data_IF_476543096087
#
_entry.id   IF_476543096087
#
_cell.length_a   1.000
_cell.length_b   1.000
_cell.length_c   1.000
_cell.angle_alpha   90.00
_cell.angle_beta   90.00
_cell.angle_gamma   90.00
#
_symmetry.space_group_name_H-M   'P 1'
#
loop_
_entity.id
_entity.type
_entity.pdbx_description
1 polymer ?
#
# COMPACT_ATOMS: atom_id res chain seq x y z
N UNK A 1 -47.04 27.48 -35.73
CA UNK A 1 -46.43 28.32 -37.68
C UNK A 1 -44.69 28.36 -37.06
N UNK A 2 -44.25 27.20 -38.15
CA UNK A 2 -42.59 28.18 -37.96
C UNK A 2 -41.77 27.09 -37.10
N UNK A 3 -41.26 25.96 -37.89
CA UNK A 3 -39.90 25.24 -37.38
C UNK A 3 -38.85 25.70 -37.62
N UNK A 4 -37.42 25.78 -36.39
CA UNK A 4 -36.25 26.15 -37.38
C UNK A 4 -35.12 24.71 -36.58
N UNK A 5 -35.28 23.68 -37.50
CA UNK A 5 -34.16 22.27 -37.52
C UNK A 5 -32.73 23.48 -37.82
N UNK A 6 -31.95 23.70 -37.12
CA UNK A 6 -30.36 24.41 -37.16
C UNK A 6 -29.46 22.37 -37.73
N UNK A 7 -29.87 22.21 -39.38
CA UNK A 7 -28.88 20.91 -39.49
C UNK A 7 -27.60 21.93 -39.71
N UNK A 8 -26.82 21.12 -38.81
CA UNK A 8 -25.10 22.12 -39.75
C UNK A 8 -25.01 21.20 -40.57
N UNK A 9 -24.60 21.58 -41.79
CA UNK A 9 -24.19 20.92 -42.86
C UNK A 9 -22.40 21.95 -42.52
N UNK A 10 -21.31 21.14 -41.72
CA UNK A 10 -20.35 21.58 -42.31
C UNK A 10 -19.51 20.79 -43.26
N UNK A 11 -19.23 21.11 -44.69
CA UNK A 11 -19.02 20.96 -45.82
C UNK A 11 -18.94 22.23 -46.70
N UNK A 12 -17.73 22.60 -46.79
CA UNK A 12 -16.97 23.53 -47.99
C UNK A 12 -15.81 23.76 -47.95
N UNK A 13 -15.65 23.02 -49.33
CA UNK A 13 -13.93 22.74 -49.92
C UNK A 13 -13.26 23.79 -49.98
N UNK A 14 -12.10 23.66 -50.04
CA UNK A 14 -10.51 24.07 -50.22
C UNK A 14 -10.13 23.00 -51.81
N UNK A 15 -10.43 22.83 -52.71
CA UNK A 15 -9.25 22.58 -53.67
C UNK A 15 -8.28 23.19 -54.34
N UNK A 16 -7.40 23.19 -53.91
CA UNK A 16 -6.00 23.18 -54.68
C UNK A 16 -5.13 22.00 -54.49
N UNK A 17 -4.75 21.29 -55.13
CA UNK A 17 -4.00 20.32 -55.70
C UNK A 17 -4.51 18.92 -55.12
N UNK A 18 -4.89 18.41 -55.65
CA UNK A 18 -4.38 16.57 -55.67
C UNK A 18 -4.39 15.74 -54.56
N UNK A 19 -4.96 16.06 -53.51
CA UNK A 19 -4.49 14.91 -52.67
C UNK A 19 -6.09 14.85 -52.01
N UNK A 20 -7.38 14.01 -52.26
CA UNK A 20 -8.58 13.65 -51.36
C UNK A 20 -7.89 13.06 -50.40
N UNK A 21 -7.35 14.13 -48.97
CA UNK A 21 -7.21 14.07 -47.90
C UNK A 21 -8.84 13.79 -47.03
N UNK A 22 -9.59 12.25 -47.24
CA UNK A 22 -10.53 12.17 -46.48
C UNK A 22 -10.82 12.78 -45.20
N UNK A 23 -11.34 13.88 -44.72
CA UNK A 23 -10.64 14.33 -43.21
C UNK A 23 -11.36 13.27 -42.69
N UNK A 24 -10.85 12.59 -41.61
CA UNK A 24 -11.14 11.55 -40.65
C UNK A 24 -11.44 12.19 -39.35
N UNK A 25 -12.75 11.74 -39.35
CA UNK A 25 -13.79 12.84 -38.51
C UNK A 25 -13.86 11.53 -37.53
N UNK A 26 -14.38 12.19 -36.37
CA UNK A 26 -14.74 11.28 -35.06
C UNK A 26 -16.29 10.98 -35.45
N UNK A 27 -16.84 9.79 -34.75
CA UNK A 27 -18.18 9.92 -34.69
C UNK A 27 -19.04 10.39 -34.20
N UNK A 28 -20.80 10.40 -34.70
CA UNK A 28 -21.10 12.03 -33.73
C UNK A 28 -21.89 11.90 -32.79
N UNK A 29 -22.16 10.48 -32.53
CA UNK A 29 -22.44 10.03 -31.11
C UNK A 29 -21.49 10.07 -29.96
N UNK A 30 -20.30 9.27 -30.56
CA UNK A 30 -18.97 9.70 -29.79
C UNK A 30 -18.63 10.87 -29.37
N UNK A 31 -18.57 11.99 -30.10
CA UNK A 31 -18.51 13.45 -29.66
C UNK A 31 -19.92 13.80 -28.89
N UNK A 32 -21.00 13.64 -29.08
CA UNK A 32 -21.53 13.91 -28.18
C UNK A 32 -21.60 13.53 -26.51
N UNK A 33 -20.93 11.86 -26.90
CA UNK A 33 -20.88 11.53 -25.70
C UNK A 33 -19.65 11.98 -25.01
N UNK A 34 -18.15 12.33 -25.63
CA UNK A 34 -17.17 13.54 -25.41
C UNK A 34 -17.83 14.45 -23.98
N UNK A 35 -18.69 15.14 -25.03
CA UNK A 35 -18.99 16.29 -24.57
C UNK A 35 -20.00 16.28 -23.34
N UNK A 36 -21.10 15.35 -23.34
CA UNK A 36 -22.01 14.87 -21.87
C UNK A 36 -20.74 14.95 -20.92
N UNK A 37 -20.15 14.08 -21.45
CA UNK A 37 -19.07 13.50 -20.42
C UNK A 37 -18.30 14.73 -19.43
N UNK A 38 -17.61 15.40 -20.37
CA UNK A 38 -16.61 16.39 -20.29
C UNK A 38 -17.15 17.49 -19.27
N UNK A 39 -18.84 17.74 -19.87
CA UNK A 39 -19.37 18.80 -19.55
C UNK A 39 -20.24 18.49 -18.36
N UNK A 40 -20.35 16.92 -17.70
CA UNK A 40 -20.47 16.66 -16.33
C UNK A 40 -19.45 17.01 -15.79
N UNK A 41 -18.89 16.83 -15.92
CA UNK A 41 -17.06 16.56 -14.89
C UNK A 41 -16.33 18.05 -14.68
N UNK A 42 -16.47 18.59 -15.85
CA UNK A 42 -15.37 20.14 -15.48
C UNK A 42 -15.84 21.26 -15.78
N UNK A 43 -15.49 22.38 -15.04
CA UNK A 43 -16.15 23.76 -14.79
C UNK A 43 -15.56 24.55 -16.27
N UNK A 44 -16.21 24.54 -17.34
CA UNK A 44 -16.30 25.41 -18.12
C UNK A 44 -17.82 24.97 -19.13
N UNK A 45 -18.57 25.61 -19.63
CA UNK A 45 -20.06 25.47 -20.82
C UNK A 45 -19.85 25.78 -21.78
N UNK A 46 -18.77 26.41 -22.36
CA UNK A 46 -18.33 27.00 -23.76
C UNK A 46 -17.23 26.16 -24.56
N UNK A 47 -16.54 25.22 -23.43
CA UNK A 47 -15.55 24.44 -24.40
C UNK A 47 -15.84 23.97 -25.50
N UNK A 48 -17.09 22.76 -25.16
CA UNK A 48 -17.52 21.73 -26.35
C UNK A 48 -17.60 23.01 -27.79
N UNK A 49 -17.85 23.98 -27.35
CA UNK A 49 -18.24 25.14 -28.67
C UNK A 49 -17.38 25.94 -29.12
N UNK A 50 -16.35 26.23 -28.08
CA UNK A 50 -14.55 27.13 -28.53
C UNK A 50 -13.69 25.72 -29.35
N UNK A 51 -13.81 24.41 -29.56
CA UNK A 51 -12.87 23.04 -29.29
C UNK A 51 -13.60 22.08 -29.54
N UNK A 52 -14.57 22.24 -31.09
CA UNK A 52 -15.64 21.34 -31.26
C UNK A 52 -14.63 19.47 -32.31
N UNK A 53 -13.27 20.23 -31.82
CA UNK A 53 -12.65 18.87 -32.66
C UNK A 53 -11.95 18.61 -31.86
N UNK A 54 -12.22 17.30 -31.21
CA UNK A 54 -10.94 17.15 -30.11
C UNK A 54 -9.80 16.12 -30.00
N UNK A 55 -10.30 15.51 -30.86
CA UNK A 55 -9.04 14.71 -31.62
C UNK A 55 -8.19 15.34 -32.59
N UNK A 56 -8.14 16.05 -32.89
CA UNK A 56 -7.46 17.23 -34.14
C UNK A 56 -7.18 18.04 -34.30
N UNK A 57 -8.15 19.15 -34.62
CA UNK A 57 -7.58 20.73 -34.65
C UNK A 57 -7.28 21.55 -33.33
N UNK A 58 -8.12 21.06 -32.53
CA UNK A 58 -8.40 21.34 -31.09
C UNK A 58 -8.47 20.35 -30.17
N UNK A 59 -7.08 19.26 -29.55
CA UNK A 59 -7.22 18.67 -28.95
C UNK A 59 -7.56 18.79 -27.38
N UNK A 60 -8.10 18.03 -27.01
CA UNK A 60 -8.57 18.08 -25.50
C UNK A 60 -7.33 17.57 -24.61
N UNK A 61 -7.16 18.08 -23.64
CA UNK A 61 -5.63 17.71 -22.54
C UNK A 61 -6.80 16.59 -21.80
N UNK A 62 -5.79 15.53 -21.46
CA UNK A 62 -6.64 14.55 -20.52
C UNK A 62 -7.48 13.23 -21.85
N UNK A 63 -7.46 13.76 -23.06
CA UNK A 63 -8.31 12.92 -23.93
C UNK A 63 -7.57 12.33 -24.90
N UNK A 64 -7.18 11.36 -25.50
CA UNK A 64 -6.35 10.42 -26.44
C UNK A 64 -7.55 9.96 -27.34
N UNK A 65 -7.21 10.08 -28.68
CA UNK A 65 -8.27 9.39 -29.69
C UNK A 65 -7.14 8.15 -30.64
N UNK A 66 -7.74 7.08 -31.18
CA UNK A 66 -6.93 6.36 -31.78
C UNK A 66 -7.95 6.09 -33.18
N UNK A 67 -7.04 6.05 -34.70
CA UNK A 67 -7.29 5.66 -35.40
C UNK A 67 -8.32 4.50 -35.67
N UNK A 68 -9.19 4.06 -36.78
CA UNK A 68 -9.27 2.67 -36.69
C UNK A 68 -8.92 2.39 -37.96
N UNK A 69 -8.82 1.44 -38.34
CA UNK A 69 -7.67 0.56 -39.79
C UNK A 69 -8.64 0.13 -40.15
N UNK A 70 -10.02 0.26 -40.22
CA UNK A 70 -10.67 0.05 -41.37
C UNK A 70 -10.83 0.91 -42.98
N UNK A 71 -11.68 0.62 -43.30
CA UNK A 71 -11.80 1.37 -45.29
C UNK A 71 -11.87 2.46 -45.09
N UNK A 72 -12.71 2.93 -43.74
CA UNK A 72 -13.02 4.32 -43.55
C UNK A 72 -12.10 4.88 -42.18
N UNK A 73 -11.37 5.52 -42.38
CA UNK A 73 -10.50 5.83 -40.90
C UNK A 73 -11.73 6.43 -40.72
N UNK A 74 -11.85 6.28 -38.90
CA UNK A 74 -12.56 7.35 -37.87
C UNK A 74 -11.62 7.45 -36.41
N UNK A 75 -11.54 8.51 -36.10
CA UNK A 75 -10.93 8.59 -34.75
C UNK A 75 -12.00 8.30 -33.91
N UNK A 76 -11.36 7.07 -32.98
CA UNK A 76 -12.20 6.88 -31.55
C UNK A 76 -11.33 7.26 -30.18
N UNK A 77 -11.92 7.60 -29.23
CA UNK A 77 -12.29 8.06 -27.99
C UNK A 77 -11.35 6.73 -27.54
N UNK A 78 -9.65 6.35 -26.75
CA UNK A 78 -9.13 5.49 -26.40
C UNK A 78 -9.13 6.05 -24.85
N UNK A 79 -8.71 7.01 -24.31
CA UNK A 79 -8.09 7.74 -23.20
C UNK A 79 -9.02 8.66 -22.73
N UNK A 80 -9.75 9.15 -21.33
CA UNK A 80 -10.05 9.83 -20.87
C UNK A 80 -9.61 10.10 -19.30
N UNK A 81 -8.64 10.76 -19.07
CA UNK A 81 -7.71 11.16 -17.46
C UNK A 81 -8.30 12.79 -17.20
N UNK A 82 -8.86 12.83 -16.01
CA UNK A 82 -9.21 14.39 -15.65
C UNK A 82 -8.35 13.88 -14.46
N UNK A 83 -7.66 14.91 -13.60
CA UNK A 83 -6.91 15.10 -12.63
C UNK A 83 -6.20 16.50 -12.61
N UNK A 84 -5.46 16.90 -10.90
CA UNK A 84 -5.19 17.80 -10.92
C UNK A 84 -3.76 18.19 -11.57
N UNK A 85 -3.20 17.22 -12.36
CA UNK A 85 -2.27 17.00 -13.66
C UNK A 85 -2.54 17.85 -14.64
N UNK A 86 -3.86 17.79 -14.90
CA UNK A 86 -4.50 18.32 -15.89
C UNK A 86 -5.30 20.20 -15.65
N UNK A 87 -4.73 20.66 -15.58
CA UNK A 87 -5.19 21.97 -15.04
C UNK A 87 -6.26 22.82 -15.88
N UNK A 88 -6.67 22.47 -16.92
CA UNK A 88 -7.72 23.60 -17.64
C UNK A 88 -8.65 22.74 -18.72
N UNK A 89 -9.74 22.58 -18.25
CA UNK A 89 -10.52 23.35 -17.24
C UNK A 89 -10.46 22.40 -16.02
N UNK A 90 -10.76 23.27 -14.97
CA UNK A 90 -10.98 22.43 -13.61
C UNK A 90 -11.96 21.45 -12.96
N UNK A 91 -12.30 20.62 -12.16
CA UNK A 91 -13.23 19.86 -11.91
C UNK A 91 -14.25 20.48 -11.17
N UNK A 92 -15.63 20.51 -11.50
CA UNK A 92 -17.02 20.94 -10.82
C UNK A 92 -17.13 20.68 -9.52
N UNK A 93 -17.40 21.46 -8.83
CA UNK A 93 -18.33 21.05 -7.64
C UNK A 93 -18.87 20.39 -7.19
N UNK A 94 -20.23 20.19 -8.47
CA UNK A 94 -20.98 19.33 -8.42
C UNK A 94 -20.81 18.19 -9.37
N UNK A 95 -19.49 17.63 -9.14
CA UNK A 95 -19.06 16.56 -10.22
C UNK A 95 -20.46 15.30 -10.36
N UNK A 96 -20.75 14.41 -11.28
CA UNK A 96 -20.64 13.64 -11.55
C UNK A 96 -20.68 12.32 -12.66
N UNK A 97 -20.86 10.92 -12.93
CA UNK A 97 -20.38 10.45 -13.81
C UNK A 97 -21.29 10.16 -15.03
N UNK A 98 -21.10 10.85 -16.10
CA UNK A 98 -22.67 10.51 -17.06
C UNK A 98 -22.59 9.32 -17.37
N UNK A 99 -23.67 9.12 -17.11
CA UNK A 99 -23.75 7.55 -18.56
C UNK A 99 -23.59 7.63 -19.42
N UNK A 100 -23.52 9.25 -20.40
CA UNK A 100 -23.12 9.58 -21.61
C UNK A 100 -21.33 8.47 -21.99
N UNK A 101 -20.85 8.14 -20.75
CA UNK A 101 -19.87 7.19 -21.09
C UNK A 101 -20.03 6.17 -22.29
N UNK A 102 -21.07 5.58 -21.64
CA UNK A 102 -21.70 4.28 -22.96
C UNK A 102 -21.55 4.40 -24.58
N UNK A 103 -21.46 5.96 -24.49
CA UNK A 103 -21.50 6.25 -25.69
C UNK A 103 -19.86 6.25 -26.25
N UNK A 104 -19.01 6.09 -25.89
CA UNK A 104 -17.50 5.51 -25.60
C UNK A 104 -17.09 4.69 -25.16
N UNK A 105 -17.39 3.26 -26.91
CA UNK A 105 -17.24 2.14 -26.76
C UNK A 105 -16.10 1.58 -26.78
N UNK A 106 -14.67 1.85 -27.56
CA UNK A 106 -13.51 2.10 -27.28
C UNK A 106 -12.65 3.06 -26.50
N UNK A 107 -13.46 3.13 -25.40
CA UNK A 107 -12.39 3.76 -23.84
C UNK A 107 -12.09 2.46 -23.50
N UNK A 108 -10.81 2.44 -23.53
CA UNK A 108 -9.43 1.73 -22.85
C UNK A 108 -8.92 1.97 -21.54
N UNK A 109 -9.46 3.56 -21.55
CA UNK A 109 -8.87 4.28 -20.34
C UNK A 109 -9.72 5.10 -19.95
N UNK A 110 -9.87 4.73 -18.47
CA UNK A 110 -11.10 5.89 -17.49
C UNK A 110 -9.99 6.19 -16.36
N UNK A 111 -9.98 7.26 -16.50
CA UNK A 111 -8.51 7.70 -15.07
C UNK A 111 -9.55 9.43 -14.45
N UNK A 112 -9.81 9.09 -13.44
CA UNK A 112 -10.28 10.33 -12.74
C UNK A 112 -9.85 10.47 -11.19
N UNK A 113 -8.99 11.76 -11.42
CA UNK A 113 -8.61 11.98 -9.76
C UNK A 113 -8.66 13.10 -9.13
N UNK A 114 -9.17 13.07 -7.49
CA UNK A 114 -9.42 14.51 -6.79
C UNK A 114 -10.59 15.73 -7.75
N UNK A 115 -11.29 14.82 -8.20
CA UNK A 115 -12.47 15.25 -8.82
C UNK A 115 -13.71 15.17 -8.45
N UNK A 116 -14.26 14.40 -7.61
CA UNK A 116 -15.36 13.81 -6.77
C UNK A 116 -15.32 14.69 -5.18
N UNK A 117 -14.60 15.18 -5.07
CA UNK A 117 -14.70 16.05 -3.80
C UNK A 117 -15.68 16.30 -2.79
N UNK A 118 -16.99 17.39 -3.31
CA UNK A 118 -17.57 17.03 -2.52
C UNK A 118 -18.75 16.78 -2.26
N UNK A 119 -18.86 17.05 -1.09
CA UNK A 119 -19.62 15.84 -0.28
C UNK A 119 -21.26 15.71 -0.15
N UNK A 120 -21.20 17.08 -0.95
CA UNK A 120 -22.88 17.58 -0.81
C UNK A 120 -22.94 16.76 -2.36
N UNK A 121 -22.81 16.02 -3.27
CA UNK A 121 -22.74 15.14 -4.41
C UNK A 121 -22.18 13.98 -4.49
N UNK A 122 -22.50 12.98 -4.03
CA UNK A 122 -21.91 11.69 -3.87
C UNK A 122 -22.11 11.10 -5.48
N UNK A 123 -20.95 10.45 -5.63
CA UNK A 123 -21.03 9.72 -6.74
C UNK A 123 -20.73 8.43 -6.61
N UNK A 124 -21.90 7.32 -7.53
CA UNK A 124 -21.47 5.94 -6.99
C UNK A 124 -21.34 5.13 -8.41
N UNK A 125 -21.08 3.90 -8.14
CA UNK A 125 -20.51 3.81 -9.38
C UNK A 125 -21.58 2.83 -10.16
N UNK A 126 -21.79 2.99 -11.40
CA UNK A 126 -23.57 2.98 -11.69
C UNK A 126 -22.95 1.19 -12.53
N UNK A 127 -24.12 0.15 -11.87
CA UNK A 127 -23.79 -0.73 -12.57
C UNK A 127 -23.99 -1.13 -14.14
N UNK A 128 -24.91 -0.35 -14.83
CA UNK A 128 -25.30 -0.34 -16.19
C UNK A 128 -24.13 -0.12 -16.48
N UNK A 129 -23.08 0.96 -16.51
CA UNK A 129 -22.12 1.65 -17.28
C UNK A 129 -20.87 0.87 -17.29
N UNK A 130 -20.90 0.77 -15.78
CA UNK A 130 -19.45 -0.07 -15.17
C UNK A 130 -19.65 -1.49 -15.41
N UNK A 131 -20.66 -2.32 -16.66
CA UNK A 131 -21.28 -3.55 -16.82
C UNK A 131 -21.03 -3.86 -18.51
N UNK A 132 -21.15 -2.37 -19.12
CA UNK A 132 -20.88 -2.47 -20.52
C UNK A 132 -20.01 -1.86 -21.30
N UNK A 133 -18.85 -0.86 -20.59
CA UNK A 133 -17.76 -0.33 -21.25
C UNK A 133 -16.58 -1.83 -21.37
N UNK A 134 -17.22 -2.62 -21.94
CA UNK A 134 -16.55 -3.87 -22.59
C UNK A 134 -14.66 -3.94 -23.35
N UNK A 135 -14.46 -2.71 -23.58
CA UNK A 135 -13.26 -1.81 -24.08
C UNK A 135 -12.30 -1.92 -22.90
N UNK A 136 -12.44 -1.50 -22.00
CA UNK A 136 -11.65 -0.91 -20.92
C UNK A 136 -10.71 -1.66 -20.69
N UNK A 137 -9.77 -1.19 -20.39
CA UNK A 137 -8.53 -2.45 -19.85
C UNK A 137 -7.77 -1.34 -18.22
N UNK A 138 -7.82 0.01 -18.25
CA UNK A 138 -7.58 0.66 -16.92
C UNK A 138 -8.67 1.59 -16.83
N UNK A 139 -9.02 1.33 -15.23
CA UNK A 139 -10.07 2.38 -14.45
C UNK A 139 -9.50 2.00 -13.38
N UNK A 140 -9.09 3.81 -13.07
CA UNK A 140 -8.79 4.30 -11.78
C UNK A 140 -9.31 5.52 -11.49
N UNK A 141 -10.19 5.68 -10.79
CA UNK A 141 -10.91 6.40 -9.84
C UNK A 141 -10.12 7.15 -8.44
N UNK A 142 -8.71 7.34 -8.20
CA UNK A 142 -8.33 7.31 -7.07
C UNK A 142 -8.47 8.84 -6.47
N UNK A 143 -8.39 8.73 -4.90
CA UNK A 143 -8.71 10.34 -4.31
C UNK A 143 -9.88 10.88 -4.84
N UNK A 144 -11.17 10.29 -4.73
CA UNK A 144 -12.00 11.05 -4.98
C UNK A 144 -12.86 10.86 -3.99
N UNK A 145 -12.68 11.60 -2.64
CA UNK A 145 -13.76 11.38 -1.31
C UNK A 145 -15.45 11.18 -1.34
N UNK A 146 -15.79 11.69 -2.09
CA UNK A 146 -17.04 11.73 -2.43
C UNK A 146 -17.31 10.66 -3.65
N UNK A 147 -16.81 9.86 -3.94
CA UNK A 147 -17.10 8.55 -4.53
C UNK A 147 -17.68 7.16 -3.29
N UNK A 148 -18.87 6.82 -2.86
CA UNK A 148 -19.25 6.42 -2.58
C UNK A 148 -20.39 5.06 -2.80
N UNK A 149 -20.76 4.25 -2.15
CA UNK A 149 -21.70 3.06 -2.44
C UNK A 149 -20.51 2.01 -2.24
N UNK A 150 -21.55 0.37 -3.71
CA UNK A 150 -20.86 -0.56 -3.60
C UNK A 150 -20.00 -0.59 -5.05
N UNK A 151 -18.97 -1.41 -4.95
CA UNK A 151 -18.53 -1.56 -6.69
C UNK A 151 -19.69 -2.63 -6.68
N UNK A 152 -19.84 -2.31 -8.33
CA UNK A 152 -21.00 -3.57 -8.81
C UNK A 152 -20.43 -4.45 -9.12
N UNK A 153 -21.49 -5.48 -9.23
CA UNK A 153 -21.03 -6.61 -9.41
C UNK A 153 -20.56 -6.85 -10.81
N UNK A 154 -21.63 -6.29 -11.51
CA UNK A 154 -21.12 -6.37 -13.19
C UNK A 154 -20.06 -5.56 -13.33
N UNK A 155 -18.76 -4.65 -13.04
CA UNK A 155 -17.68 -4.66 -13.52
C UNK A 155 -17.04 -5.83 -14.13
N UNK A 156 -17.27 -7.23 -13.32
CA UNK A 156 -16.62 -8.38 -13.60
C UNK A 156 -16.83 -8.96 -15.24
N UNK A 157 -17.79 -7.86 -15.97
CA UNK A 157 -18.34 -8.28 -17.24
C UNK A 157 -17.36 -8.02 -17.81
N UNK A 158 -16.45 -6.60 -17.13
CA UNK A 158 -15.25 -6.20 -18.41
C UNK A 158 -14.06 -7.20 -18.14
N UNK A 159 -13.73 -7.98 -19.10
CA UNK A 159 -12.87 -9.34 -18.47
C UNK A 159 -11.25 -8.28 -19.24
N UNK A 160 -11.65 -7.83 -19.87
CA UNK A 160 -10.18 -6.62 -20.82
C UNK A 160 -9.32 -5.88 -19.32
N UNK A 161 -9.84 -5.58 -18.32
CA UNK A 161 -9.55 -4.74 -17.41
C UNK A 161 -7.88 -5.44 -16.58
N UNK A 162 -7.22 -4.54 -16.67
CA UNK A 162 -6.00 -5.14 -16.72
C UNK A 162 -5.30 -4.48 -14.98
N UNK A 163 -6.05 -3.07 -15.37
CA UNK A 163 -6.05 -1.76 -13.84
C UNK A 163 -7.45 -1.65 -13.17
N UNK A 164 -7.59 -1.93 -12.20
CA UNK A 164 -8.82 -1.74 -11.23
C UNK A 164 -7.95 -0.98 -9.75
N UNK A 165 -8.23 0.22 -10.27
CA UNK A 165 -7.73 1.32 -9.02
C UNK A 165 -8.59 2.09 -8.42
N UNK A 166 -9.63 2.05 -7.69
CA UNK A 166 -10.50 2.58 -6.50
C UNK A 166 -10.12 2.72 -5.09
N UNK A 167 -8.62 3.75 -4.97
CA UNK A 167 -8.22 3.87 -3.66
C UNK A 167 -8.22 5.30 -3.01
N UNK A 168 -8.58 5.44 -1.74
CA UNK A 168 -8.71 6.87 -1.52
C UNK A 168 -10.17 7.25 -1.76
N UNK A 169 -11.55 6.57 -1.52
CA UNK A 169 -12.64 6.94 -1.85
C UNK A 169 -13.60 6.27 -0.14
N UNK A 170 -14.90 6.59 -0.97
CA UNK A 170 -15.93 6.83 0.37
C UNK A 170 -16.70 5.07 0.02
N UNK A 171 -16.08 3.98 -1.10
CA UNK A 171 -16.27 3.00 -1.19
C UNK A 171 -16.80 2.17 0.20
N UNK A 172 -17.76 0.90 -0.11
CA UNK A 172 -18.50 0.75 1.46
C UNK A 172 -19.17 -0.46 0.71
N UNK A 173 -19.28 -1.56 1.48
CA UNK A 173 -20.28 -2.90 1.31
C UNK A 173 -19.03 -3.96 1.36
N UNK A 174 -19.19 -5.09 0.84
CA UNK A 174 -18.62 -6.08 0.20
C UNK A 174 -17.54 -5.92 -0.80
N UNK A 175 -16.48 -6.74 -0.94
CA UNK A 175 -15.91 -6.71 -2.17
C UNK A 175 -16.67 -8.27 -3.09
N UNK A 176 -17.26 -7.71 -4.00
CA UNK A 176 -17.89 -8.38 -5.18
C UNK A 176 -16.85 -9.52 -5.51
N UNK A 177 -17.58 -11.43 -5.25
CA UNK A 177 -16.54 -12.03 -5.15
C UNK A 177 -16.40 -12.65 -7.08
N UNK A 178 -17.45 -12.00 -7.66
CA UNK A 178 -17.61 -11.83 -9.13
C UNK A 178 -16.25 -11.46 -9.55
N UNK A 179 -15.61 -10.30 -9.00
CA UNK A 179 -14.29 -9.75 -9.24
C UNK A 179 -13.23 -11.00 -9.58
N UNK A 180 -13.53 -12.01 -9.03
CA UNK A 180 -12.54 -13.29 -9.31
C UNK A 180 -12.34 -13.46 -10.56
N UNK A 181 -13.45 -13.06 -11.64
CA UNK A 181 -13.94 -13.90 -13.35
C UNK A 181 -12.46 -12.59 -14.13
N UNK A 182 -12.01 -11.34 -13.20
CA UNK A 182 -11.09 -11.03 -14.50
C UNK A 182 -9.46 -11.16 -14.28
N UNK A 183 -9.61 -12.79 -14.92
CA UNK A 183 -8.06 -13.24 -15.07
C UNK A 183 -6.89 -12.63 -15.23
N UNK A 184 -7.56 -11.18 -16.33
CA UNK A 184 -6.16 -10.65 -16.94
C UNK A 184 -5.68 -9.24 -15.79
N UNK A 185 -6.84 -8.86 -14.92
CA UNK A 185 -5.88 -7.98 -14.31
C UNK A 185 -4.73 -8.28 -13.25
N UNK A 186 -4.58 -7.16 -13.65
CA UNK A 186 -2.41 -6.87 -13.03
C UNK A 186 -2.95 -6.47 -11.96
N UNK A 187 -3.46 -5.54 -11.77
CA UNK A 187 -3.79 -4.51 -10.74
C UNK A 187 -4.71 -4.43 -9.63
N UNK A 188 -5.10 -4.68 -8.74
CA UNK A 188 -6.13 -4.67 -7.74
C UNK A 188 -5.56 -3.69 -6.71
N UNK A 189 -6.44 -2.69 -6.36
CA UNK A 189 -5.94 -1.46 -5.70
C UNK A 189 -7.49 -0.93 -5.14
N UNK A 190 -7.80 -1.24 -4.03
CA UNK A 190 -9.08 -0.76 -3.13
C UNK A 190 -8.67 -0.39 -1.57
N UNK A 191 -7.44 0.03 -1.45
CA UNK A 191 -6.77 0.75 -0.59
C UNK A 191 -7.37 1.54 -0.21
N UNK A 192 -7.70 2.21 1.28
CA UNK A 192 -8.06 3.56 1.66
C UNK A 192 -9.67 3.47 1.44
N UNK A 193 -10.32 2.82 2.20
CA UNK A 193 -11.56 2.76 1.62
C UNK A 193 -12.35 2.53 2.81
N UNK A 194 -13.78 2.31 2.91
CA UNK A 194 -14.46 1.52 3.75
C UNK A 194 -15.17 0.31 3.74
N UNK A 195 -14.44 -1.02 3.19
CA UNK A 195 -14.81 -1.75 2.50
C UNK A 195 -15.13 -3.04 4.27
N UNK A 196 -15.85 -3.77 3.84
CA UNK A 196 -16.04 -4.67 5.08
C UNK A 196 -16.64 -6.32 4.54
N UNK A 197 -16.89 -7.27 5.31
CA UNK A 197 -16.57 -8.17 5.16
C UNK A 197 -15.33 -9.09 5.01
N UNK A 198 -15.34 -10.03 4.60
CA UNK A 198 -14.05 -11.05 4.57
C UNK A 198 -14.05 -10.97 2.57
N UNK A 199 -12.41 -11.32 2.50
CA UNK A 199 -11.65 -11.11 1.25
C UNK A 199 -12.25 -12.75 0.58
N UNK A 200 -13.04 -12.45 -0.67
CA UNK A 200 -13.58 -13.55 -1.05
C UNK A 200 -12.51 -14.25 -1.80
N UNK A 201 -12.90 -15.48 -1.46
CA UNK A 201 -11.82 -16.51 -1.85
C UNK A 201 -11.78 -16.75 -3.49
N UNK A 202 -12.63 -16.25 -4.28
CA UNK A 202 -12.54 -16.48 -5.80
C UNK A 202 -11.60 -15.56 -6.21
N UNK A 203 -10.91 -14.40 -5.30
CA UNK A 203 -9.60 -13.63 -5.59
C UNK A 203 -8.60 -14.12 -6.23
N UNK A 204 -8.43 -14.98 -5.51
CA UNK A 204 -7.52 -16.73 -5.99
C UNK A 204 -7.63 -16.77 -7.63
N UNK A 205 -8.60 -16.63 -8.22
CA UNK A 205 -8.90 -16.78 -9.86
C UNK A 205 -8.03 -15.57 -10.73
N UNK A 206 -7.80 -14.46 -10.37
CA UNK A 206 -6.93 -13.10 -10.57
C UNK A 206 -5.52 -14.21 -11.28
N UNK A 207 -5.63 -14.62 -12.19
CA UNK A 207 -4.27 -15.36 -12.89
C UNK A 207 -3.35 -14.36 -13.02
N UNK A 208 -3.66 -13.56 -13.41
CA UNK A 208 -2.45 -12.45 -13.79
C UNK A 208 -2.17 -10.86 -13.22
N UNK A 209 -2.37 -11.27 -11.99
CA UNK A 209 -2.27 -10.21 -10.70
C UNK A 209 -1.03 -10.15 -10.03
N UNK A 210 -0.65 -9.58 -10.32
CA UNK A 210 1.04 -8.83 -9.65
C UNK A 210 0.67 -7.99 -8.65
N UNK A 211 -0.12 -6.95 -8.84
CA UNK A 211 -0.27 -6.30 -7.43
C UNK A 211 -1.44 -6.28 -6.78
N UNK A 212 -1.84 -6.50 -5.44
CA UNK A 212 -2.91 -6.66 -4.34
C UNK A 212 -2.53 -5.46 -3.19
N UNK A 213 -3.45 -4.58 -3.82
CA UNK A 213 -3.66 -3.53 -1.88
C UNK A 213 -5.19 -3.58 -1.67
N UNK A 214 -5.59 -4.09 -0.47
CA UNK A 214 -6.46 -3.77 0.13
C UNK A 214 -6.34 -3.31 1.47
N UNK A 215 -5.22 -2.36 1.99
CA UNK A 215 -4.91 -1.83 3.02
C UNK A 215 -5.26 -0.66 3.28
N UNK A 216 -6.13 -0.43 4.44
CA UNK A 216 -6.58 0.97 5.19
C UNK A 216 -7.93 0.53 4.92
N UNK A 217 -8.91 -0.37 5.24
CA UNK A 217 -10.16 -0.75 5.24
C UNK A 217 -10.63 -1.49 6.43
N UNK A 218 -12.19 -2.29 6.50
CA UNK A 218 -12.66 -2.62 7.63
C UNK A 218 -13.08 -4.40 7.28
N UNK A 219 -11.82 -4.95 6.39
CA UNK A 219 -12.06 -5.97 6.02
C UNK A 219 -11.68 -7.23 7.29
N UNK A 220 -12.37 -8.50 7.41
CA UNK A 220 -12.79 -9.35 8.54
C UNK A 220 -12.37 -10.14 7.75
N UNK A 221 -12.46 -11.86 8.79
CA UNK A 221 -12.18 -12.96 7.93
C UNK A 221 -10.69 -13.21 8.06
N UNK A 222 -10.45 -14.73 7.57
CA UNK A 222 -9.29 -15.34 7.10
C UNK A 222 -8.35 -14.56 6.05
N UNK A 223 -7.09 -15.04 6.08
CA UNK A 223 -6.42 -15.10 4.51
C UNK A 223 -6.56 -15.96 3.89
N UNK A 224 -7.28 -16.22 2.81
CA UNK A 224 -7.75 -17.67 2.18
C UNK A 224 -6.35 -18.12 1.77
N UNK A 225 -6.26 -19.50 1.49
CA UNK A 225 -5.54 -20.56 0.64
C UNK A 225 -4.91 -20.17 -0.84
N UNK A 226 -6.46 -19.90 -1.29
CA UNK A 226 -6.33 -19.53 -2.78
C UNK A 226 -5.43 -18.48 -3.52
N UNK A 227 -5.48 -17.60 -2.52
CA UNK A 227 -3.98 -16.32 -2.67
C UNK A 227 -2.68 -17.03 -3.24
N UNK A 228 -2.12 -18.25 -2.46
CA UNK A 228 -1.21 -18.85 -3.12
C UNK A 228 -0.96 -19.27 -4.33
N UNK A 229 -2.38 -19.59 -5.31
CA UNK A 229 -2.28 -19.67 -6.27
C UNK A 229 -2.31 -18.53 -7.24
N UNK A 230 -1.90 -17.87 -6.97
CA UNK A 230 -1.45 -15.74 -7.79
C UNK A 230 -0.28 -15.87 -8.22
N UNK A 231 0.29 -16.98 -8.86
CA UNK A 231 1.33 -17.19 -8.92
C UNK A 231 3.00 -15.85 -9.40
N UNK A 232 1.80 -14.94 -10.74
CA UNK A 232 2.64 -13.15 -10.47
C UNK A 232 2.59 -12.48 -9.28
N UNK A 233 1.80 -12.69 -8.48
CA UNK A 233 2.07 -11.43 -7.13
C UNK A 233 3.44 -11.10 -6.66
N UNK A 234 3.74 -10.02 -6.69
CA UNK A 234 4.75 -9.18 -6.09
C UNK A 234 4.44 -7.82 -5.26
N UNK A 235 3.47 -7.69 -5.04
CA UNK A 235 3.49 -7.08 -4.15
C UNK A 235 1.75 -7.39 -3.38
N UNK A 236 1.49 -7.91 -1.60
CA UNK A 236 0.36 -7.78 -1.12
C UNK A 236 0.15 -7.06 -0.08
N UNK A 237 -0.61 -5.94 0.20
CA UNK A 237 -0.77 -4.95 1.21
C UNK A 237 -1.92 -5.22 1.66
N UNK A 238 -2.51 -6.00 2.60
CA UNK A 238 -3.32 -5.90 3.54
C UNK A 238 -3.17 -5.32 4.84
N UNK A 239 -2.70 -4.54 5.12
CA UNK A 239 -2.25 -3.85 6.17
C UNK A 239 -4.12 -2.95 7.35
N UNK A 240 -3.66 -2.65 7.67
CA UNK A 240 -4.89 -1.81 8.51
C UNK A 240 -6.13 -2.38 8.28
N UNK A 241 -6.43 -3.54 8.68
CA UNK A 241 -7.58 -4.14 8.45
C UNK A 241 -8.11 -4.82 9.69
N UNK A 242 -9.36 -5.92 9.86
CA UNK A 242 -9.62 -6.98 10.95
C UNK A 242 -9.37 -7.93 10.18
N UNK A 243 -8.26 -8.92 9.97
CA UNK A 243 -7.76 -10.01 9.35
C UNK A 243 -7.69 -10.57 10.41
N UNK A 244 -7.89 -12.54 10.48
CA UNK A 244 -7.57 -12.83 12.02
C UNK A 244 -7.42 -14.34 11.66
N UNK A 245 -7.10 -15.35 12.06
CA UNK A 245 -6.72 -16.79 12.06
C UNK A 245 -5.06 -16.33 11.67
N UNK A 246 -4.94 -17.81 11.33
CA UNK A 246 -3.58 -18.55 10.90
C UNK A 246 -3.50 -18.20 9.50
N UNK A 247 -2.01 -17.88 8.83
CA UNK A 247 -1.84 -17.66 7.90
C UNK A 247 -1.58 -18.72 7.07
N UNK A 248 -2.10 -18.79 5.57
CA UNK A 248 -2.42 -20.28 5.56
C UNK A 248 -0.69 -20.31 4.56
N UNK A 249 -0.38 -21.53 4.42
CA UNK A 249 0.92 -22.17 4.29
C UNK A 249 1.06 -21.82 2.51
N UNK A 250 0.07 -22.32 2.08
CA UNK A 250 -0.23 -21.73 0.42
C UNK A 250 0.54 -20.14 -0.33
N UNK A 251 0.54 -19.78 0.66
CA UNK A 251 1.37 -18.07 0.17
C UNK A 251 2.67 -18.44 0.07
N UNK A 252 3.15 -19.37 1.08
CA UNK A 252 4.93 -19.63 0.43
C UNK A 252 5.04 -20.30 -0.66
N UNK A 253 4.32 -20.73 -1.90
CA UNK A 253 4.12 -20.53 -3.36
C UNK A 253 4.32 -19.52 -4.31
N UNK A 254 4.32 -18.42 -3.40
CA UNK A 254 4.77 -17.30 -4.04
C UNK A 254 6.09 -16.76 -4.38
N UNK A 255 6.33 -16.99 -5.25
CA UNK A 255 8.02 -16.80 -5.75
C UNK A 255 8.58 -15.44 -6.14
N UNK A 256 7.36 -15.04 -6.11
CA UNK A 256 7.68 -13.84 -7.26
C UNK A 256 7.58 -12.53 -6.07
N UNK A 257 7.17 -12.73 -5.38
CA UNK A 257 6.58 -11.71 -4.15
C UNK A 257 7.77 -11.02 -3.64
N UNK A 258 7.20 -10.10 -3.77
CA UNK A 258 8.54 -8.96 -3.08
C UNK A 258 8.49 -7.95 -1.84
N UNK A 259 6.76 -7.94 -1.56
CA UNK A 259 6.21 -7.01 -0.81
C UNK A 259 5.48 -7.92 -0.20
N UNK A 260 4.95 -8.12 1.33
CA UNK A 260 4.10 -8.72 2.03
C UNK A 260 3.82 -7.69 3.59
N UNK A 261 3.24 -6.67 3.26
CA UNK A 261 2.39 -6.05 3.92
C UNK A 261 1.24 -6.50 4.98
N UNK A 262 1.11 -7.12 6.24
CA UNK A 262 0.35 -7.62 6.87
C UNK A 262 -0.34 -7.05 8.34
N UNK A 263 0.32 -5.80 8.58
CA UNK A 263 0.61 -4.64 9.79
C UNK A 263 -0.82 -4.41 9.94
N UNK A 264 -1.11 -4.04 11.83
CA UNK A 264 -2.53 -3.91 12.01
C UNK A 264 -3.42 -4.90 11.59
N UNK A 265 -3.68 -5.83 12.11
CA UNK A 265 -4.78 -6.75 11.96
C UNK A 265 -4.78 -7.70 13.24
N UNK A 266 -5.19 -8.19 13.00
CA UNK A 266 -5.61 -9.89 14.29
C UNK A 266 -5.10 -11.48 14.17
N UNK A 267 -4.18 -11.24 13.01
CA UNK A 267 -3.42 -12.20 12.57
C UNK A 267 -2.46 -12.99 13.93
N UNK A 268 -3.07 -14.46 13.76
CA UNK A 268 -2.10 -15.17 15.09
C UNK A 268 -1.40 -16.41 14.49
N UNK A 269 -0.38 -16.56 15.91
CA UNK A 269 0.91 -17.52 14.85
C UNK A 269 1.13 -18.36 14.77
N UNK A 270 1.27 -19.48 14.59
CA UNK A 270 2.89 -18.86 14.09
C UNK A 270 2.49 -19.03 12.43
N UNK A 271 3.95 -17.94 12.19
CA UNK A 271 4.22 -17.84 10.71
C UNK A 271 4.64 -18.93 9.96
N UNK A 272 4.16 -19.36 8.43
CA UNK A 272 4.00 -20.78 8.37
C UNK A 272 5.79 -20.94 7.73
N UNK A 273 6.31 -21.60 8.27
CA UNK A 273 8.01 -22.28 7.99
C UNK A 273 8.12 -22.68 5.99
N UNK A 274 6.81 -22.37 5.22
CA UNK A 274 6.47 -22.93 3.75
C UNK A 274 6.79 -21.23 3.69
N UNK A 275 6.87 -20.18 4.63
CA UNK A 275 7.05 -18.93 3.96
C UNK A 275 8.40 -18.92 2.96
N UNK A 276 9.59 -19.81 3.46
CA UNK A 276 11.16 -20.02 2.60
C UNK A 276 10.98 -20.09 1.48
N UNK A 277 9.82 -19.95 0.84
CA UNK A 277 9.43 -20.44 -0.81
C UNK A 277 9.45 -18.63 -1.72
N UNK A 278 9.01 -18.18 -0.30
CA UNK A 278 9.42 -16.36 -0.81
C UNK A 278 10.70 -16.05 -1.41
N UNK A 279 11.17 -16.22 -2.32
CA UNK A 279 13.05 -16.21 -2.77
C UNK A 279 13.14 -14.87 -2.87
N UNK A 280 12.28 -14.25 -3.33
CA UNK A 280 12.58 -12.85 -3.81
C UNK A 280 11.78 -11.86 -2.88
N UNK A 281 11.39 -12.37 -1.89
CA UNK A 281 11.19 -11.64 -0.46
C UNK A 281 12.08 -10.12 0.03
N UNK A 282 11.52 -8.88 -0.18
CA UNK A 282 12.12 -7.92 0.05
C UNK A 282 11.95 -7.32 1.60
N UNK A 283 10.27 -6.94 1.56
CA UNK A 283 9.75 -6.70 2.35
C UNK A 283 8.86 -7.04 3.08
N UNK A 284 8.95 -7.67 4.48
CA UNK A 284 7.74 -8.15 5.13
C UNK A 284 7.34 -7.48 6.58
N UNK A 285 6.29 -7.12 6.63
CA UNK A 285 6.16 -6.26 7.51
C UNK A 285 4.43 -6.95 7.90
N UNK A 286 4.74 -7.29 9.47
CA UNK A 286 3.30 -7.62 10.07
C UNK A 286 2.98 -6.96 11.34
N UNK A 287 3.97 -5.60 11.67
CA UNK A 287 3.89 -5.00 12.53
C UNK A 287 2.09 -5.43 13.75
N UNK A 288 2.04 -5.01 14.80
CA UNK A 288 0.93 -5.09 15.46
C UNK A 288 0.14 -6.27 15.08
N UNK A 289 0.32 -7.55 14.89
CA UNK A 289 -0.61 -8.76 15.22
C UNK A 289 0.14 -9.50 16.35
N UNK A 290 -1.71 -10.32 16.85
CA UNK A 290 -1.21 -11.06 18.05
C UNK A 290 -0.53 -12.79 17.58
N UNK A 291 0.47 -12.56 16.80
CA UNK A 291 1.38 -13.36 16.93
C UNK A 291 1.49 -14.94 17.43
N UNK A 292 2.42 -13.96 18.49
CA UNK A 292 2.21 -15.11 20.03
C UNK A 292 2.92 -16.39 19.72
N UNK A 293 4.52 -15.81 18.86
CA UNK A 293 5.32 -17.03 18.40
C UNK A 293 6.59 -17.13 19.33
N UNK A 294 7.49 -17.48 17.84
CA UNK A 294 8.73 -17.07 18.29
C UNK A 294 9.52 -16.81 16.79
N UNK A 295 10.49 -15.76 16.51
CA UNK A 295 10.70 -15.76 14.75
C UNK A 295 10.88 -17.13 14.51
N UNK A 296 10.64 -17.16 13.25
CA UNK A 296 10.61 -18.58 12.19
C UNK A 296 11.73 -18.65 11.92
N UNK A 297 12.19 -19.68 11.50
CA UNK A 297 13.79 -20.73 10.65
C UNK A 297 13.86 -19.63 9.23
N UNK A 298 12.83 -19.89 8.80
CA UNK A 298 13.14 -19.49 7.24
C UNK A 298 13.27 -17.74 7.11
N UNK A 299 13.12 -17.14 8.12
CA UNK A 299 13.79 -15.56 8.22
C UNK A 299 15.32 -15.44 7.31
N UNK A 300 16.19 -16.39 8.12
CA UNK A 300 17.54 -16.57 7.79
C UNK A 300 17.96 -17.15 6.54
N UNK A 301 16.91 -17.50 5.61
CA UNK A 301 17.12 -18.36 4.18
C UNK A 301 16.27 -17.57 3.17
N UNK A 302 16.12 -16.39 3.19
CA UNK A 302 15.20 -14.96 2.61
C UNK A 302 16.46 -14.36 2.52
N UNK A 303 17.62 -14.23 1.25
CA UNK A 303 18.88 -13.78 1.05
C UNK A 303 18.23 -12.39 0.16
N UNK A 304 17.70 -12.01 -0.30
CA UNK A 304 16.66 -10.72 -0.43
C UNK A 304 16.32 -9.83 0.37
N UNK A 305 15.96 -10.55 1.75
CA UNK A 305 15.21 -9.68 2.51
C UNK A 305 16.27 -8.33 2.93
N UNK A 306 15.24 -7.15 2.45
CA UNK A 306 15.87 -5.43 2.74
C UNK A 306 15.10 -4.77 3.86
N UNK A 307 14.08 -5.24 4.22
CA UNK A 307 13.20 -4.83 5.78
C UNK A 307 12.05 -5.94 5.93
N UNK A 308 12.30 -6.04 7.80
CA UNK A 308 11.79 -7.11 8.34
C UNK A 308 10.99 -6.23 9.68
N UNK A 309 9.74 -6.40 9.56
CA UNK A 309 9.41 -5.92 10.62
C UNK A 309 8.26 -6.40 11.50
N UNK A 310 8.51 -6.93 12.61
CA UNK A 310 7.90 -7.58 13.41
C UNK A 310 7.45 -6.93 15.46
N UNK A 311 7.08 -5.62 14.87
CA UNK A 311 6.73 -4.65 16.36
C UNK A 311 5.64 -5.24 16.74
N UNK A 312 5.46 -5.08 17.97
CA UNK A 312 4.38 -5.14 19.05
C UNK A 312 3.35 -6.84 18.14
N UNK A 313 4.04 -7.68 18.22
CA UNK A 313 3.67 -8.85 17.97
C UNK A 313 3.46 -10.30 18.73
N UNK A 314 3.91 -9.80 19.70
CA UNK A 314 3.79 -10.62 20.58
C UNK A 314 5.32 -11.56 20.94
N UNK A 315 5.91 -11.45 20.24
CA UNK A 315 7.08 -13.01 19.84
C UNK A 315 7.77 -12.87 20.81
N UNK A 316 7.84 -14.21 21.04
CA UNK A 316 8.79 -14.65 21.94
C UNK A 316 10.08 -15.59 21.71
N UNK A 317 10.81 -15.99 22.81
CA UNK A 317 12.20 -16.70 22.60
C UNK A 317 13.07 -15.77 22.39
N UNK A 318 14.04 -16.18 21.72
CA UNK A 318 15.57 -15.42 21.48
C UNK A 318 15.71 -14.86 19.73
N UNK A 319 15.97 -13.93 20.02
CA UNK A 319 16.78 -13.41 18.45
C UNK A 319 17.23 -14.25 17.92
N UNK A 320 17.16 -15.23 16.59
CA UNK A 320 18.08 -15.74 16.32
C UNK A 320 19.45 -15.46 14.97
N UNK A 321 20.22 -16.38 15.39
CA UNK A 321 21.90 -15.73 15.01
C UNK A 321 21.80 -15.85 13.64
N UNK A 322 20.47 -16.86 12.84
CA UNK A 322 20.54 -16.82 11.20
C UNK A 322 20.04 -15.26 10.87
N UNK A 323 19.85 -14.86 11.32
CA UNK A 323 19.12 -13.33 10.84
C UNK A 323 20.93 -12.46 10.63
N UNK A 324 21.62 -12.82 11.24
CA UNK A 324 23.06 -12.17 10.91
C UNK A 324 23.49 -12.73 9.30
N UNK A 325 23.28 -13.50 9.09
CA UNK A 325 23.43 -13.79 7.66
C UNK A 325 22.41 -12.92 6.22
N UNK A 326 21.67 -11.98 6.57
CA UNK A 326 20.81 -11.25 5.81
C UNK A 326 22.22 -9.95 5.39
N UNK A 327 22.89 -9.91 4.27
CA UNK A 327 23.65 -9.01 4.25
C UNK A 327 23.13 -7.97 3.25
N UNK A 328 21.77 -7.89 2.77
CA UNK A 328 20.84 -7.41 2.53
C UNK A 328 19.98 -5.84 3.24
N UNK A 329 19.72 -6.81 4.51
CA UNK A 329 19.42 -6.07 5.23
C UNK A 329 19.35 -4.68 5.78
N UNK A 330 18.61 -3.78 5.93
CA UNK A 330 19.28 -2.12 5.90
C UNK A 330 18.09 -1.93 7.06
N UNK A 331 17.07 -2.58 7.10
CA UNK A 331 16.02 -2.22 8.21
C UNK A 331 15.67 -3.46 9.13
N UNK A 332 15.77 -3.68 10.70
CA UNK A 332 15.38 -4.48 10.96
C UNK A 332 14.33 -3.79 12.19
N UNK A 333 13.24 -4.24 12.79
CA UNK A 333 12.11 -3.67 13.98
C UNK A 333 11.46 -4.87 14.86
N UNK A 334 12.31 -5.19 15.88
CA UNK A 334 11.47 -6.08 16.69
C UNK A 334 10.77 -5.76 18.01
N UNK A 335 11.01 -4.09 17.56
CA UNK A 335 10.24 -3.57 19.19
C UNK A 335 9.19 -4.14 20.16
N UNK A 336 9.00 -3.71 21.25
CA UNK A 336 7.32 -4.09 21.54
C UNK A 336 6.83 -5.64 21.49
N UNK A 337 7.93 -6.08 21.90
CA UNK A 337 7.77 -7.65 21.76
C UNK A 337 8.31 -8.81 23.50
N UNK A 338 8.19 -9.76 23.17
CA UNK A 338 8.38 -10.24 24.81
C UNK A 338 9.99 -11.48 24.40
N UNK A 339 10.68 -11.05 23.46
CA UNK A 339 11.90 -11.14 23.11
C UNK A 339 13.13 -11.33 24.25
N UNK A 340 13.87 -12.41 24.54
CA UNK A 340 14.62 -12.91 25.98
C UNK A 340 15.87 -13.38 25.07
N UNK A 341 16.91 -13.44 26.17
CA UNK A 341 18.47 -13.48 25.82
C UNK A 341 19.05 -12.48 25.46
N UNK A 342 20.41 -13.06 24.85
CA UNK A 342 21.33 -11.45 24.21
C UNK A 342 20.82 -11.51 22.67
N UNK A 343 21.59 -9.94 22.45
CA UNK A 343 21.67 -9.48 21.42
C UNK A 343 22.52 -10.39 20.37
N UNK A 344 22.31 -11.07 19.59
CA UNK A 344 23.39 -11.48 18.79
C UNK A 344 24.13 -10.74 17.98
N UNK A 345 25.55 -11.31 18.27
CA UNK A 345 26.86 -10.00 18.55
C UNK A 345 26.79 -9.91 16.65
N UNK A 346 26.76 -11.28 15.67
CA UNK A 346 26.69 -10.65 14.46
C UNK A 346 26.03 -10.11 13.71
N UNK A 347 24.86 -9.21 14.78
CA UNK A 347 23.78 -8.48 13.66
C UNK A 347 25.05 -7.11 13.74
N UNK A 348 25.86 -7.25 14.60
CA UNK A 348 26.79 -6.05 14.22
C UNK A 348 27.72 -6.18 12.87
N UNK A 349 27.73 -7.58 12.28
CA UNK A 349 28.60 -7.16 10.89
C UNK A 349 27.49 -7.05 9.88
N UNK A 350 26.29 -6.86 9.52
CA UNK A 350 25.84 -6.31 8.88
C UNK A 350 26.42 -5.19 8.41
N UNK A 351 26.55 -5.03 7.28
CA UNK A 351 27.09 -3.66 6.53
C UNK A 351 26.10 -2.87 6.06
N UNK A 352 25.21 -3.27 5.39
CA UNK A 352 24.09 -2.47 5.10
C UNK A 352 22.89 -2.64 6.01
N UNK A 353 22.77 -2.55 7.25
CA UNK A 353 22.12 -2.69 8.19
C UNK A 353 21.81 -0.73 8.52
N UNK A 354 21.13 0.19 8.52
CA UNK A 354 20.75 1.30 8.98
C UNK A 354 19.97 1.67 10.18
N UNK A 355 19.38 0.67 10.17
CA UNK A 355 18.05 0.93 11.38
C UNK A 355 18.09 -0.57 12.36
N UNK A 356 18.15 -0.31 13.04
CA UNK A 356 17.84 -1.68 14.32
C UNK A 356 16.95 -1.07 15.50
N UNK A 357 15.78 -2.13 15.66
CA UNK A 357 14.67 -1.46 16.72
C UNK A 357 14.71 -2.65 17.73
N UNK A 358 15.35 -2.60 18.89
CA UNK A 358 14.96 -4.16 19.82
C UNK A 358 14.38 -3.17 20.96
N UNK A 359 13.69 -1.77 21.10
CA UNK A 359 12.91 -1.53 22.08
C UNK A 359 12.10 -2.30 22.79
N UNK A 360 11.51 -2.13 24.06
CA UNK A 360 10.76 -2.87 25.01
C UNK A 360 10.38 -4.10 24.53
N UNK A 361 11.79 -4.84 25.19
CA UNK A 361 11.67 -6.89 25.15
C UNK A 361 12.34 -6.78 26.57
N UNK A 362 12.38 -8.14 26.82
CA UNK A 362 12.82 -9.07 27.62
C UNK A 362 14.98 -9.31 27.44
N UNK A 363 15.27 -8.54 26.82
CA UNK A 363 16.30 -9.06 26.57
C UNK A 363 17.68 -8.68 27.13
N UNK A 364 18.44 -9.50 27.41
CA UNK A 364 19.69 -9.58 28.60
C UNK A 364 21.12 -9.74 28.23
N UNK A 365 21.86 -9.50 28.91
CA UNK A 365 23.07 -9.87 29.45
C UNK A 365 23.91 -8.79 27.76
N UNK A 366 25.21 -9.02 28.01
CA UNK A 366 26.00 -7.95 27.59
C UNK A 366 26.15 -7.76 26.05
N UNK A 367 25.94 -6.40 25.70
CA UNK A 367 25.65 -5.62 24.66
C UNK A 367 26.98 -6.15 23.46
N UNK A 368 27.29 -7.03 23.38
CA UNK A 368 28.38 -7.13 22.31
C UNK A 368 28.22 -6.85 20.63
N UNK A 369 27.82 -5.20 20.25
CA UNK A 369 27.87 -4.55 19.01
C UNK A 369 29.12 -3.41 18.92
N UNK A 370 29.84 -3.51 17.50
CA UNK A 370 31.28 -3.32 17.22
C UNK A 370 30.62 -1.47 17.35
N UNK A 371 31.50 -1.04 17.94
CA UNK A 371 31.46 0.69 17.77
C UNK A 371 31.19 1.12 17.02
N UNK A 372 32.01 1.22 15.41
CA UNK A 372 31.72 1.29 14.07
C UNK A 372 30.52 1.23 13.78
N UNK A 373 29.82 -0.10 14.41
CA UNK A 373 28.12 0.27 13.75
C UNK A 373 27.16 0.53 14.66
N UNK A 374 27.66 0.75 16.00
CA UNK A 374 26.63 2.08 16.87
C UNK A 374 26.90 3.10 16.10
N UNK A 375 28.17 3.72 16.22
CA UNK A 375 28.38 5.07 15.35
C UNK A 375 27.67 5.35 14.13
N UNK A 376 27.49 4.42 13.17
CA UNK A 376 26.79 4.52 12.10
C UNK A 376 25.45 4.30 12.31
N UNK A 377 24.75 3.51 13.27
CA UNK A 377 23.31 3.67 12.81
C UNK A 377 22.88 4.78 14.16
N UNK A 378 23.64 5.06 14.96
CA UNK A 378 23.65 6.37 15.58
C UNK A 378 22.43 6.56 16.31
N UNK A 379 21.36 7.53 15.99
CA UNK A 379 19.79 7.36 16.79
C UNK A 379 18.74 6.04 16.15
N UNK A 380 19.27 5.51 14.93
CA UNK A 380 18.29 4.11 14.50
C UNK A 380 18.56 3.40 15.14
N UNK A 381 20.20 2.75 15.87
CA UNK A 381 19.85 1.41 16.77
C UNK A 381 18.74 2.31 18.01
N UNK A 382 18.12 1.09 18.82
CA UNK A 382 17.00 1.39 19.54
C UNK A 382 17.30 0.31 20.22
N UNK A 383 17.89 0.26 22.01
CA UNK A 383 17.24 -0.98 22.37
C UNK A 383 17.29 -0.62 24.09
N UNK A 384 16.52 0.41 24.02
CA UNK A 384 15.62 0.68 25.41
C UNK A 384 14.79 -0.15 25.89
N UNK A 385 14.13 -0.25 26.82
CA UNK A 385 13.59 -0.76 28.02
C UNK A 385 13.52 -2.34 27.84
N UNK A 386 14.98 -2.68 28.15
CA UNK A 386 15.50 -4.08 28.01
C UNK A 386 16.15 -4.38 29.31
N UNK A 387 15.31 -4.19 30.31
CA UNK A 387 16.21 -4.25 31.79
C UNK A 387 17.12 -4.87 31.99
N UNK A 388 17.50 -6.81 31.63
CA UNK A 388 18.42 -7.42 31.37
C UNK A 388 19.69 -7.03 30.77
N UNK A 389 19.76 -5.92 29.99
CA UNK A 389 20.79 -5.52 29.12
C UNK A 389 21.92 -4.94 29.86
N UNK A 390 23.52 -4.83 29.60
CA UNK A 390 24.17 -4.43 29.94
C UNK A 390 25.60 -3.91 29.17
N UNK A 391 26.40 -3.08 29.35
CA UNK A 391 27.33 -3.03 28.38
C UNK A 391 28.91 -3.39 29.05
N UNK A 392 29.87 -3.52 28.77
CA UNK A 392 31.33 -3.68 29.06
C UNK A 392 31.43 -1.72 29.63
N UNK A 393 32.56 -1.67 30.19
CA UNK A 393 33.29 -0.31 30.79
C UNK A 393 33.92 -0.23 29.83
N UNK A 394 34.62 -0.91 28.60
CA UNK A 394 35.64 -0.26 27.64
C UNK A 394 34.45 0.82 27.26
N UNK A 395 33.28 0.97 26.83
CA UNK A 395 32.48 1.38 26.08
C UNK A 395 32.40 3.12 26.38
N UNK A 396 32.96 3.73 27.27
CA UNK A 396 32.39 5.14 27.96
C UNK A 396 33.44 6.62 27.25
N UNK A 397 33.69 6.55 26.09
CA UNK A 397 33.73 7.47 25.39
C UNK A 397 33.43 7.94 23.99
N UNK A 398 32.37 8.78 23.70
CA UNK A 398 31.43 9.40 22.06
C UNK A 398 30.71 8.31 21.87
N UNK A 399 29.96 7.18 22.94
CA UNK A 399 28.78 6.32 21.72
C UNK A 399 27.11 7.71 22.10
N UNK A 400 26.66 7.02 21.50
CA UNK A 400 25.08 7.51 21.36
C UNK A 400 24.65 7.67 22.70
N UNK A 401 24.04 8.96 22.73
CA UNK A 401 22.65 9.11 24.40
C UNK A 401 22.15 7.69 25.06
N UNK A 402 21.70 7.04 23.50
CA UNK A 402 21.15 6.14 24.15
C UNK A 402 21.70 4.73 24.84
N UNK A 403 23.44 4.65 24.29
CA UNK A 403 23.78 3.47 25.68
C UNK A 403 24.19 4.10 26.78
N UNK A 404 23.86 5.48 26.89
CA UNK A 404 24.32 5.72 28.34
C UNK A 404 23.19 5.39 29.32
N UNK A 405 22.10 4.99 28.84
CA UNK A 405 20.73 4.54 29.88
C UNK A 405 21.23 3.16 30.26
N UNK A 406 22.45 2.06 29.46
CA UNK A 406 22.44 1.02 29.37
C UNK A 406 23.33 0.66 30.62
N UNK A 407 23.36 0.30 31.83
CA UNK A 407 23.93 -0.21 33.31
C UNK A 407 25.28 -0.65 32.33
N UNK A 408 26.39 -0.91 33.26
CA UNK A 408 27.59 -1.55 33.12
C UNK A 408 27.45 -2.90 33.81
N UNK A 409 27.81 -4.01 32.86
CA UNK A 409 27.57 -5.37 34.07
C UNK A 409 28.41 -5.41 35.09
N UNK A 410 27.65 -6.14 36.04
CA UNK A 410 28.39 -6.54 36.89
C UNK A 410 29.26 -7.72 36.58
N UNK A 411 30.64 -6.87 37.30
CA UNK A 411 31.74 -8.15 37.10
C UNK A 411 31.12 -9.34 38.37
N UNK A 412 31.01 -10.36 38.15
CA UNK A 412 30.94 -11.41 38.65
C UNK A 412 32.46 -11.13 39.67
N UNK A 413 32.68 -10.68 40.86
CA UNK A 413 33.80 -10.62 41.84
C UNK A 413 33.72 -12.17 41.93
N UNK A 414 35.16 -12.93 41.47
CA UNK A 414 35.64 -14.21 41.67
C UNK A 414 35.67 -14.04 43.49
N UNK A 415 34.88 -14.37 44.14
CA UNK A 415 35.13 -14.90 45.44
C UNK A 415 36.54 -15.93 46.01
N UNK A 416 37.51 -14.98 45.47
CA UNK A 416 38.72 -15.40 46.30
C UNK A 416 38.13 -15.18 47.65
N UNK A 417 38.08 -16.08 48.57
CA UNK A 417 37.71 -15.69 50.51
C UNK A 417 38.97 -15.36 50.63
N UNK A 418 38.59 -13.74 51.71
CA UNK A 418 39.28 -13.69 52.55
C UNK A 418 38.24 -13.20 53.29
N UNK A 419 37.94 -13.92 54.55
CA UNK A 419 37.52 -13.14 55.53
C UNK A 419 37.87 -12.18 55.97
N UNK A 420 37.01 -11.15 56.19
CA UNK A 420 36.83 -10.20 57.47
C UNK A 420 35.40 -9.54 57.53
N UNK A 421 35.16 -9.72 58.86
CA UNK A 421 33.69 -9.33 59.43
C UNK A 421 33.64 -7.64 59.31
N UNK A 422 32.31 -7.42 58.97
CA UNK A 422 31.67 -6.11 59.85
C UNK A 422 30.42 -6.29 59.54
N UNK A 423 29.64 -6.80 60.56
CA UNK A 423 27.92 -6.37 60.35
C UNK A 423 28.15 -4.71 60.04
N UNK A 424 26.94 -3.87 59.67
CA UNK A 424 25.91 -3.04 59.52
C UNK A 424 24.71 -3.10 59.42
N UNK A 425 23.27 -3.80 59.76
CA UNK A 425 22.10 -3.70 59.50
C UNK A 425 21.83 -2.23 58.97
N UNK A 426 21.49 -1.60 57.92
CA UNK A 426 20.06 -0.74 57.37
C UNK A 426 19.26 -0.93 56.77
N UNK A 427 17.83 -1.44 57.57
CA UNK A 427 16.81 -1.02 57.31
C UNK A 427 16.31 -0.60 55.91
N UNK A 428 15.68 -1.04 55.27
CA UNK A 428 14.62 -0.37 54.10
C UNK A 428 13.43 -0.08 55.29
N UNK A 429 13.05 1.71 55.04
CA UNK A 429 12.29 2.59 54.87
C UNK A 429 11.69 2.69 53.42
N UNK A 430 10.47 2.15 53.02
CA UNK A 430 9.33 2.29 53.31
C UNK A 430 8.31 3.31 52.85
N UNK A 431 8.13 4.92 52.36
CA UNK A 431 6.93 5.87 52.59
C UNK A 431 6.48 5.59 51.41
N UNK A 432 5.22 6.36 51.17
CA UNK A 432 4.29 6.35 50.09
C UNK A 432 3.57 7.36 49.77
N UNK A 433 3.17 7.48 48.94
CA UNK A 433 1.81 8.25 47.72
C UNK A 433 2.26 10.02 48.22
N UNK A 434 2.38 10.37 47.16
CA UNK A 434 0.45 10.68 46.17
C UNK A 434 0.32 11.36 45.08
N UNK A 435 -0.79 10.50 44.44
CA UNK A 435 -1.50 11.16 43.09
C UNK A 435 -1.04 12.09 42.10
N UNK A 436 -1.69 11.43 41.07
CA UNK A 436 -2.65 11.81 40.19
C UNK A 436 -2.97 13.01 38.94
N UNK A 437 -2.79 12.60 38.00
CA UNK A 437 -3.53 14.09 37.07
C UNK A 437 -2.78 14.53 36.25
N UNK A 438 -2.33 14.45 34.98
CA UNK A 438 -2.74 15.28 33.35
C UNK A 438 -2.22 13.40 32.89
N UNK A 439 -3.61 12.85 32.40
CA UNK A 439 -4.09 12.38 31.01
C UNK A 439 -5.03 13.27 30.14
N UNK A 440 -4.42 13.74 29.28
CA UNK A 440 -5.01 13.79 27.97
C UNK A 440 -4.36 15.04 26.84
N UNK A 441 -4.08 14.50 25.66
CA UNK A 441 -3.31 15.76 24.78
C UNK A 441 -2.44 14.97 24.25
N UNK A 442 -1.54 13.69 23.80
CA UNK A 442 -0.66 13.86 22.81
C UNK A 442 -1.35 12.35 22.04
N UNK A 443 -2.33 12.85 21.26
CA UNK A 443 -2.53 11.74 19.99
C UNK A 443 -2.59 13.01 18.47
N UNK A 444 -1.39 13.18 18.09
CA UNK A 444 -1.09 13.45 16.99
C UNK A 444 0.61 13.71 16.76
N UNK A 445 1.19 13.46 15.56
CA UNK A 445 2.88 13.13 14.95
C UNK A 445 3.60 11.76 15.48
N UNK A 446 3.03 10.74 14.94
CA UNK A 446 4.05 9.59 15.06
C UNK A 446 3.66 9.29 13.91
N UNK A 447 3.14 9.51 12.77
CA UNK A 447 2.84 8.96 11.63
C UNK A 447 3.80 8.65 10.68
N UNK A 448 5.57 9.41 10.76
CA UNK A 448 6.41 10.06 10.10
C UNK A 448 7.31 9.15 9.75
N UNK A 449 7.22 8.01 10.63
CA UNK A 449 8.68 6.92 10.42
C UNK A 449 8.26 5.68 8.85
N UNK A 450 6.72 5.45 9.16
CA UNK A 450 6.51 4.32 7.97
C UNK A 450 6.23 4.90 7.09
N UNK A 451 5.95 6.02 6.82
CA UNK A 451 5.11 6.36 5.58
C UNK A 451 6.88 6.73 4.57
N UNK A 452 7.56 7.25 5.26
CA UNK A 452 9.12 7.11 4.53
C UNK A 452 9.84 6.10 3.70
N UNK A 453 9.28 4.72 4.56
CA UNK A 453 9.47 3.29 3.82
C UNK A 453 8.48 3.25 3.02
N UNK A 454 7.03 3.83 2.65
CA UNK A 454 5.79 2.99 1.83
C UNK A 454 5.97 4.22 0.48
N UNK A 455 7.09 5.40 0.31
CA UNK A 455 7.03 6.35 -0.54
C UNK A 455 8.26 6.20 -1.05
N UNK A 456 9.10 5.51 -0.70
CA UNK A 456 10.34 4.94 -1.71
C UNK A 456 10.12 3.23 -2.22
N UNK A 457 8.92 2.97 -1.58
CA UNK A 457 8.60 1.17 -2.07
C UNK A 457 7.55 1.61 -3.56
N UNK A 458 6.87 2.85 -3.41
CA UNK A 458 5.87 2.98 -4.41
C UNK A 458 6.51 3.29 -6.33
N UNK A 459 7.72 4.25 -5.54
CA UNK A 459 8.87 4.44 -6.97
C UNK A 459 9.24 2.90 -7.57
N UNK A 460 9.47 2.13 -6.76
CA UNK A 460 10.52 0.77 -7.42
C UNK A 460 9.71 0.07 -7.83
N UNK A 461 7.77 -0.34 -7.72
CA UNK A 461 7.57 -0.90 -8.31
C UNK A 461 6.17 -0.69 -9.34
N UNK A 462 6.51 0.63 -9.86
CA UNK A 462 5.57 1.08 -10.95
C UNK A 462 6.87 1.41 -12.18
#
# INVERSE_FOLDING_TARGET
MASSLAVFFVGLFLVLTGEVIAMVNMNEDELVGLFEVMGSLLDYSDWAKQYPLPCTDTPWPGVECEISLDNFPTFHVTKLHIGPDVIDPPCKNSTNLSDSLLKLPYLKTLSIFNCFVSSSSPVNLSPTVFGSLTSLEHLALQSNPALSGEIPSTLSNIVSLRVLSLSQNSLQGKIPRELGKLVSLQQLDLSYNNFSGEIPEEIGGLKSLSILDLSWNNLEGVVHCSLGMLKLLQKIDLSSNKLNGSLPPDLGKLNKLVLLDLSHNFINGPIPETFSGLENLQYLIVDHNPIHSTIPFFVGTLKSLTSISFSGCGLTGRIPSYISSLNTLTALSLDNNNLSGSVPPGLGSLTSLHQLNLSNNQLGGELQLPEEFIDRLGKRLDVKGNPGLCTSDYMKKNISMLYHQIPPCLEKQIITGDHDNNNNNKTFQNHPDDTNAQWLLVINQKLLSSTIVLCWVIIILL
#
